data_IF_508052340126
#
_entry.id   IF_508052340126
#
_cell.length_a   1.000
_cell.length_b   1.000
_cell.length_c   1.000
_cell.angle_alpha   90.00
_cell.angle_beta   90.00
_cell.angle_gamma   90.00
#
_symmetry.space_group_name_H-M   'P 1'
#
loop_
_entity.id
_entity.type
_entity.pdbx_description
1 polymer ?
#
# COMPACT_ATOMS: atom_id res chain seq x y z
N UNK A 1 -6.75 -20.25 9.79
CA UNK A 1 -7.15 -19.22 8.55
C UNK A 1 -6.64 -20.69 7.00
N UNK A 2 -6.78 -20.55 5.92
CA UNK A 2 -6.43 -21.74 5.26
C UNK A 2 -5.06 -21.08 4.46
N UNK A 3 -4.17 -21.94 3.80
CA UNK A 3 -2.99 -21.44 3.25
C UNK A 3 -2.41 -21.00 2.43
N UNK A 4 -3.73 -20.99 1.58
CA UNK A 4 -4.03 -19.94 0.48
C UNK A 4 -4.38 -18.37 0.94
N UNK A 5 -5.11 -18.41 1.55
CA UNK A 5 -6.12 -17.14 2.29
C UNK A 5 -4.60 -16.68 2.72
N UNK A 6 -3.66 -17.03 3.80
CA UNK A 6 -2.34 -16.66 4.57
C UNK A 6 -1.11 -16.54 2.75
N UNK A 7 -1.01 -17.34 2.12
CA UNK A 7 -0.57 -16.85 0.71
C UNK A 7 -1.01 -15.32 0.24
N UNK A 8 -1.82 -15.08 0.27
CA UNK A 8 -2.70 -13.81 -0.50
C UNK A 8 -2.27 -12.97 0.21
N UNK A 9 -2.71 -13.02 1.93
CA UNK A 9 -2.56 -12.11 3.00
C UNK A 9 -0.61 -11.66 2.78
N UNK A 10 -0.34 -12.29 2.83
CA UNK A 10 1.04 -11.95 2.70
C UNK A 10 1.81 -11.45 1.78
N UNK A 11 1.42 -11.67 0.63
CA UNK A 11 1.55 -11.40 -1.10
C UNK A 11 1.04 -10.18 -1.25
N UNK A 12 -0.38 -9.90 -0.68
CA UNK A 12 -0.50 -8.54 -0.54
C UNK A 12 -0.13 -7.38 0.20
N UNK A 13 0.17 -7.48 1.69
CA UNK A 13 0.85 -7.19 2.60
C UNK A 13 1.90 -6.73 2.31
N UNK A 14 3.45 -7.55 1.67
CA UNK A 14 4.29 -7.72 1.04
C UNK A 14 4.53 -6.77 -0.36
N UNK A 15 3.25 -6.90 -0.49
CA UNK A 15 3.75 -5.79 -1.75
C UNK A 15 3.90 -4.41 -1.90
N UNK A 16 4.78 -3.89 -2.93
CA UNK A 16 4.50 -2.29 -2.58
C UNK A 16 3.13 -1.32 -3.22
N UNK A 17 2.91 -0.54 -2.44
CA UNK A 17 1.48 0.28 -2.31
C UNK A 17 1.67 1.52 -2.02
N UNK A 18 2.74 2.47 -1.92
CA UNK A 18 2.75 3.98 -1.68
C UNK A 18 1.36 4.12 -3.02
N UNK A 19 0.29 5.20 -2.26
CA UNK A 19 -0.30 6.04 -2.84
C UNK A 19 -0.09 6.67 -4.11
N UNK A 20 -0.58 6.42 -5.26
CA UNK A 20 -0.05 6.36 -6.79
C UNK A 20 0.49 5.45 -7.24
N UNK A 21 1.04 3.92 -6.26
CA UNK A 21 1.64 2.73 -7.17
C UNK A 21 1.23 1.89 -6.68
N UNK A 22 -0.07 1.47 -6.86
CA UNK A 22 -0.89 0.57 -6.21
C UNK A 22 -0.74 -0.31 -6.79
N UNK A 23 -0.88 -0.57 -8.15
CA UNK A 23 -0.61 -1.92 -9.07
C UNK A 23 0.14 -2.93 -8.91
N UNK A 24 1.14 -3.11 -8.16
CA UNK A 24 1.64 -4.55 -7.34
C UNK A 24 0.72 -5.28 -6.78
N UNK A 25 -0.13 -4.24 -5.82
CA UNK A 25 -1.25 -5.00 -4.81
C UNK A 25 -2.24 -5.27 -5.70
N UNK A 26 -2.82 -4.32 -6.64
CA UNK A 26 -3.85 -4.74 -7.23
C UNK A 26 -4.03 -5.93 -8.12
N UNK A 27 -3.01 -6.27 -9.08
CA UNK A 27 -2.55 -7.81 -9.66
C UNK A 27 -3.12 -8.21 -8.67
N UNK A 28 -2.25 -8.55 -7.23
CA UNK A 28 -2.54 -9.70 -6.51
C UNK A 28 -3.65 -9.57 -5.85
N UNK A 29 -4.69 -8.87 -5.67
CA UNK A 29 -6.44 -8.97 -5.46
C UNK A 29 -7.02 -8.94 -6.11
N UNK A 30 -6.30 -8.69 -8.04
CA UNK A 30 -7.15 -9.09 -9.22
C UNK A 30 -7.11 -10.87 -9.38
N UNK A 31 -5.82 -11.15 -9.09
CA UNK A 31 -5.35 -12.85 -9.41
C UNK A 31 -5.96 -13.87 -8.12
N UNK A 32 -6.21 -13.18 -7.18
CA UNK A 32 -6.63 -13.87 -5.87
C UNK A 32 -8.45 -14.33 -6.17
N UNK A 33 -9.20 -12.87 -6.83
CA UNK A 33 -10.07 -13.28 -7.39
C UNK A 33 -10.65 -14.35 -8.09
N UNK A 34 -9.92 -14.11 -9.39
CA UNK A 34 -10.23 -14.67 -10.90
C UNK A 34 -10.79 -16.00 -10.26
N UNK A 35 -11.77 -16.15 -10.98
CA UNK A 35 -12.90 -17.68 -11.25
C UNK A 35 -13.96 -17.25 -9.85
N UNK A 36 -13.59 -16.34 -8.71
CA UNK A 36 -14.61 -16.40 -7.53
C UNK A 36 -15.74 -15.09 -8.02
N UNK A 37 -15.75 -14.44 -8.82
CA UNK A 37 -16.60 -13.19 -9.47
C UNK A 37 -16.83 -13.29 -10.41
N UNK A 38 -18.13 -12.45 -10.93
CA UNK A 38 -18.85 -12.69 -12.36
C UNK A 38 -18.21 -11.37 -12.86
N UNK A 39 -17.82 -10.36 -12.40
CA UNK A 39 -17.01 -9.31 -13.29
C UNK A 39 -15.98 -9.44 -12.22
N UNK A 40 -14.95 -8.82 -12.71
CA UNK A 40 -13.74 -8.58 -12.68
C UNK A 40 -13.12 -7.35 -13.05
N UNK A 41 -13.28 -5.70 -12.58
CA UNK A 41 -12.78 -4.45 -13.41
C UNK A 41 -11.70 -3.65 -13.04
N UNK A 42 -10.85 -2.87 -13.33
CA UNK A 42 -10.74 -1.49 -12.78
C UNK A 42 -11.20 -0.24 -13.63
N UNK A 43 -10.69 0.77 -12.47
CA UNK A 43 -11.12 2.00 -13.11
C UNK A 43 -10.06 2.57 -13.66
N UNK A 44 -9.98 3.82 -14.16
CA UNK A 44 -8.69 4.57 -14.31
C UNK A 44 -7.83 5.15 -13.48
N UNK A 45 -8.44 5.47 -12.21
CA UNK A 45 -7.49 5.85 -11.15
C UNK A 45 -6.80 4.52 -10.75
N UNK A 46 -7.30 3.09 -10.74
CA UNK A 46 -6.58 2.05 -10.08
C UNK A 46 -7.10 1.20 -9.14
N UNK A 47 -8.48 1.44 -8.90
CA UNK A 47 -9.07 0.56 -8.06
C UNK A 47 -9.46 -0.57 -8.71
N UNK A 48 -9.32 -1.50 -8.07
CA UNK A 48 -10.22 -3.12 -8.81
C UNK A 48 -11.43 -3.44 -7.71
N UNK A 49 -12.39 -3.62 -8.69
CA UNK A 49 -13.87 -4.16 -7.76
C UNK A 49 -14.06 -5.58 -8.75
N UNK A 50 -14.13 -6.71 -7.72
CA UNK A 50 -15.23 -7.74 -7.75
C UNK A 50 -16.83 -7.72 -7.63
N UNK A 51 -17.35 -8.22 -8.65
CA UNK A 51 -18.95 -8.19 -8.52
C UNK A 51 -19.16 -9.97 -8.12
N UNK A 52 -20.30 -10.37 -7.47
CA UNK A 52 -20.95 -10.82 -7.18
C UNK A 52 -22.17 -11.12 -7.50
N UNK A 53 -23.05 -11.33 -8.76
CA UNK A 53 -23.94 -11.23 -8.95
C UNK A 53 -25.26 -11.28 -8.06
N UNK A 54 -25.88 -10.71 -7.22
CA UNK A 54 -27.46 -11.48 -6.81
C UNK A 54 -28.69 -10.90 -7.70
N UNK A 55 -29.74 -10.97 -7.38
CA UNK A 55 -31.02 -10.35 -7.10
C UNK A 55 -31.47 -9.15 -7.96
N UNK A 56 -31.47 -8.28 -8.84
CA UNK A 56 -31.37 -7.38 -9.92
C UNK A 56 -32.28 -6.07 -8.91
N UNK A 57 -33.67 -6.45 -8.17
CA UNK A 57 -34.40 -6.19 -7.56
C UNK A 57 -34.21 -6.18 -6.08
N UNK A 58 -33.16 -6.33 -5.58
CA UNK A 58 -32.57 -6.21 -4.10
C UNK A 58 -31.63 -5.15 -3.89
N UNK A 59 -30.86 -4.41 -3.09
CA UNK A 59 -30.13 -3.51 -2.86
C UNK A 59 -29.07 -4.27 -2.81
N UNK A 60 -27.88 -3.60 -3.57
CA UNK A 60 -26.31 -3.26 -3.88
C UNK A 60 -25.51 -2.76 -2.70
N UNK A 61 -24.65 -4.04 -2.19
CA UNK A 61 -23.72 -3.88 -1.01
C UNK A 61 -22.69 -3.66 -1.83
N UNK A 62 -21.79 -2.50 -1.21
CA UNK A 62 -20.32 -2.14 -1.38
C UNK A 62 -19.51 -2.58 -0.03
N UNK A 63 -18.31 -3.13 -0.78
CA UNK A 63 -17.61 -3.62 0.44
C UNK A 63 -16.06 -3.14 0.19
N UNK A 64 -15.46 -1.92 1.08
CA UNK A 64 -14.20 -1.47 0.48
C UNK A 64 -13.14 -1.40 2.17
N UNK A 65 -12.12 -1.83 1.21
CA UNK A 65 -10.51 -1.53 1.52
C UNK A 65 -9.40 -1.04 0.93
N UNK A 66 -9.15 -0.32 1.46
CA UNK A 66 -7.77 0.33 0.59
C UNK A 66 -6.80 -0.44 0.19
N UNK A 67 -5.95 -0.49 -0.39
CA UNK A 67 -4.72 -1.00 -0.53
C UNK A 67 -3.17 0.02 -0.91
N UNK A 68 -3.95 1.14 -1.24
CA UNK A 68 -2.35 1.74 -0.34
C UNK A 68 -1.80 1.75 0.98
N UNK A 69 -0.99 2.39 0.69
CA UNK A 69 0.18 2.57 2.06
C UNK A 69 0.81 3.82 2.62
N UNK A 70 1.12 4.33 3.55
CA UNK A 70 1.92 5.13 3.80
C UNK A 70 3.06 4.51 3.48
N UNK A 71 3.75 5.67 2.40
CA UNK A 71 5.05 5.28 2.19
C UNK A 71 6.11 6.73 1.97
N UNK A 72 7.31 6.93 0.77
CA UNK A 72 7.83 7.92 0.14
C UNK A 72 7.54 8.18 -0.95
N UNK A 73 8.34 9.66 -2.07
CA UNK A 73 8.54 9.09 -3.56
C UNK A 73 10.09 10.23 -3.18
N UNK A 74 11.18 9.34 -3.64
CA UNK A 74 12.27 10.24 -4.30
C UNK A 74 12.06 12.04 -4.81
N UNK A 75 12.54 12.82 -3.93
CA UNK A 75 12.56 13.82 -4.28
C UNK A 75 13.35 14.77 -5.38
N UNK A 76 15.48 14.26 -4.55
CA UNK A 76 15.61 14.70 -5.33
C UNK A 76 17.07 13.77 -4.86
N UNK A 77 18.17 13.93 -5.73
CA UNK A 77 19.75 12.92 -5.79
C UNK A 77 20.78 14.36 -5.69
N UNK A 78 21.79 13.83 -4.33
CA UNK A 78 22.65 15.03 -4.52
C UNK A 78 24.40 14.51 -4.85
N UNK A 79 25.07 15.41 -4.65
CA UNK A 79 26.31 15.00 -4.96
C UNK A 79 26.74 13.85 -5.00
N UNK A 80 26.45 13.56 -3.58
CA UNK A 80 27.18 12.74 -2.78
C UNK A 80 26.60 11.34 -3.05
N UNK A 81 25.39 10.97 -3.96
CA UNK A 81 24.51 9.63 -4.64
C UNK A 81 23.76 9.36 -3.22
N UNK A 82 23.55 10.15 -2.31
CA UNK A 82 22.08 10.34 -1.46
C UNK A 82 21.10 10.94 -1.96
N UNK A 83 19.86 9.53 -2.04
CA UNK A 83 18.10 10.18 -2.19
C UNK A 83 17.34 10.96 -1.31
N UNK A 84 17.59 12.10 -1.26
CA UNK A 84 16.25 12.66 -0.56
C UNK A 84 14.65 12.24 -0.82
N UNK A 85 14.23 12.23 -0.06
CA UNK A 85 12.72 12.18 -0.36
C UNK A 85 11.32 12.68 1.05
N UNK A 86 10.41 12.58 -0.23
CA UNK A 86 9.09 12.99 0.69
C UNK A 86 8.21 11.98 1.29
N UNK A 87 7.34 12.42 2.39
CA UNK A 87 6.32 11.37 2.40
C UNK A 87 4.74 11.53 1.61
N UNK A 88 4.52 9.97 1.46
CA UNK A 88 2.97 10.13 0.82
C UNK A 88 1.87 9.57 1.88
N UNK A 89 1.34 10.64 1.73
CA UNK A 89 0.60 9.84 3.66
C UNK A 89 1.32 10.45 4.71
N UNK A 90 0.58 10.46 5.98
CA UNK A 90 0.70 10.48 7.41
C UNK A 90 2.43 10.04 7.63
N UNK A 91 3.43 9.83 7.86
CA UNK A 91 4.27 9.57 8.32
C UNK A 91 5.30 10.33 9.53
N UNK A 92 4.88 10.04 10.51
CA UNK A 92 5.93 10.39 11.69
C UNK A 92 7.63 10.26 11.02
N UNK A 93 8.46 11.44 11.14
CA UNK A 93 9.54 11.81 10.54
C UNK A 93 10.88 11.44 11.85
N UNK A 94 10.42 10.87 12.79
CA UNK A 94 11.21 10.36 14.11
C UNK A 94 11.31 9.25 14.24
N UNK A 95 10.75 8.28 13.78
CA UNK A 95 10.44 6.57 13.45
C UNK A 95 11.98 6.19 12.45
N UNK A 96 12.04 7.09 11.48
CA UNK A 96 12.76 6.91 9.99
C UNK A 96 14.08 6.83 10.47
N UNK A 97 15.34 7.18 11.29
CA UNK A 97 16.43 7.42 11.20
C UNK A 97 17.19 5.92 11.53
N UNK A 98 17.98 5.49 10.77
CA UNK A 98 18.51 3.96 11.12
C UNK A 98 17.51 2.67 10.02
N UNK A 99 16.04 2.76 9.73
CA UNK A 99 15.36 2.29 9.42
C UNK A 99 15.71 1.89 7.87
N UNK A 100 15.87 0.44 7.15
CA UNK A 100 15.51 -0.08 5.86
C UNK A 100 14.57 0.83 5.06
N UNK A 101 14.83 1.39 4.11
CA UNK A 101 13.56 1.87 3.09
C UNK A 101 14.04 0.72 1.87
N UNK A 102 13.05 0.54 1.06
CA UNK A 102 12.97 -0.08 -0.33
C UNK A 102 12.29 1.16 -1.47
N UNK A 103 13.60 1.51 -2.50
CA UNK A 103 13.40 2.01 -3.35
C UNK A 103 12.99 1.52 -4.90
N UNK A 104 11.89 1.40 -5.31
CA UNK A 104 11.08 0.31 -6.22
C UNK A 104 11.10 1.33 -7.79
N UNK A 105 12.47 0.94 -8.12
CA UNK A 105 13.12 1.44 -9.57
C UNK A 105 12.69 0.70 -10.91
N UNK A 106 12.85 1.32 -11.65
CA UNK A 106 11.88 0.72 -13.04
C UNK A 106 13.18 -0.82 -13.51
N UNK A 107 14.61 -0.88 -12.67
CA UNK A 107 15.70 -2.08 -12.99
C UNK A 107 15.42 -2.78 -11.02
N UNK A 108 14.06 -2.65 -10.68
CA UNK A 108 13.89 -3.47 -9.66
C UNK A 108 13.99 -2.78 -8.28
N UNK A 109 13.60 -3.11 -7.05
CA UNK A 109 14.13 -2.87 -5.86
C UNK A 109 15.01 -2.56 -5.44
N UNK A 110 15.41 -1.38 -5.08
CA UNK A 110 17.01 -1.02 -4.33
C UNK A 110 16.54 -0.87 -2.53
N UNK A 111 17.57 -1.29 -2.12
CA UNK A 111 17.70 -1.20 -0.55
C UNK A 111 18.04 -0.12 -0.06
N UNK A 112 17.79 1.03 0.99
CA UNK A 112 18.81 1.59 1.28
C UNK A 112 18.53 2.22 2.90
N UNK A 113 19.11 2.73 3.62
CA UNK A 113 19.33 3.38 4.92
C UNK A 113 18.73 4.45 5.12
N UNK A 114 17.93 4.87 6.04
CA UNK A 114 17.53 6.38 6.14
C UNK A 114 18.95 7.26 7.10
N UNK A 115 19.21 7.62 6.66
CA UNK A 115 20.42 8.54 7.33
C UNK A 115 20.23 9.82 7.58
N UNK A 116 20.87 10.63 8.61
CA UNK A 116 20.72 11.53 9.63
C UNK A 116 21.78 12.67 9.82
N UNK A 117 22.19 13.44 9.43
CA UNK A 117 23.35 13.98 10.45
C UNK A 117 24.29 13.15 11.39
N UNK A 118 25.29 13.30 11.63
CA UNK A 118 25.69 12.78 13.14
C UNK A 118 25.31 13.29 14.62
N UNK A 119 25.34 13.04 15.23
CA UNK A 119 24.99 13.82 16.47
C UNK A 119 26.15 14.35 16.80
N UNK A 120 27.52 13.96 16.71
CA UNK A 120 28.61 14.59 17.04
C UNK A 120 29.27 15.91 16.44
N UNK A 121 28.43 15.86 15.46
CA UNK A 121 28.20 17.58 14.00
C UNK A 121 27.25 18.25 14.41
N UNK A 122 26.05 17.89 14.89
CA UNK A 122 24.94 18.84 15.57
C UNK A 122 25.73 19.40 16.55
N UNK A 123 25.08 20.61 16.70
CA UNK A 123 24.95 21.87 17.40
C UNK A 123 24.38 21.01 18.49
N UNK A 124 24.37 21.69 19.47
CA UNK A 124 23.55 21.26 20.98
C UNK A 124 22.17 21.34 21.11
N UNK A 125 21.74 22.96 20.08
CA UNK A 125 20.54 23.27 19.72
C UNK A 125 19.70 22.86 18.92
N UNK A 126 20.09 22.02 17.68
CA UNK A 126 19.54 21.29 16.76
C UNK A 126 19.91 20.04 17.31
N UNK A 127 19.81 19.41 18.21
CA UNK A 127 19.97 17.93 19.11
C UNK A 127 18.28 17.65 20.01
N UNK A 128 18.00 19.09 20.60
CA UNK A 128 16.79 19.59 21.06
C UNK A 128 15.77 19.20 19.90
N UNK A 129 15.82 19.90 18.89
CA UNK A 129 14.69 19.73 17.56
C UNK A 129 14.23 18.39 17.36
N UNK A 130 12.61 18.19 17.29
CA UNK A 130 12.54 17.25 15.78
C UNK A 130 13.21 16.90 15.17
N UNK A 131 12.88 15.58 14.71
CA UNK A 131 13.24 14.86 13.36
C UNK A 131 12.58 15.55 12.30
N UNK A 132 12.86 16.38 11.30
CA UNK A 132 12.83 16.94 10.34
C UNK A 132 12.78 16.29 9.05
N UNK A 133 11.81 15.55 8.35
CA UNK A 133 12.15 14.79 6.57
C UNK A 133 12.88 15.79 6.18
N UNK A 134 13.42 17.00 5.84
CA UNK A 134 14.36 17.60 5.23
C UNK A 134 15.40 17.70 5.47
N UNK A 135 16.00 17.02 6.69
CA UNK A 135 17.28 16.55 7.22
C UNK A 135 17.65 15.22 7.30
N UNK A 136 16.74 14.43 6.21
CA UNK A 136 16.88 12.69 6.21
C UNK A 136 17.16 12.63 5.03
N UNK A 137 18.09 12.02 4.67
CA UNK A 137 18.36 11.07 3.57
C UNK A 137 18.21 9.40 3.18
N UNK A 138 18.69 8.94 2.00
CA UNK A 138 18.33 7.43 1.98
C UNK A 138 20.21 7.63 1.29
N UNK A 139 20.69 6.49 2.05
CA UNK A 139 22.19 5.97 1.36
C UNK A 139 21.07 4.53 1.00
N UNK A 140 21.71 4.54 -0.30
CA UNK A 140 21.40 2.88 -0.55
C UNK A 140 22.69 2.98 -1.53
N UNK A 141 23.70 3.32 -1.30
CA UNK A 141 25.71 2.93 -1.78
C UNK A 141 26.14 3.59 -2.66
N UNK A 142 25.12 4.58 -3.55
CA UNK A 142 26.29 5.29 -4.70
C UNK A 142 26.88 5.93 -4.40
N UNK A 143 28.49 6.17 -4.80
CA UNK A 143 29.36 6.99 -4.56
C UNK A 143 28.92 8.56 -4.64
N UNK A 144 28.09 8.63 -6.03
CA UNK A 144 28.00 10.32 -6.77
C UNK A 144 26.63 10.35 -7.46
N UNK A 145 26.26 11.45 -7.47
CA UNK A 145 24.79 11.51 -8.42
C UNK A 145 24.88 10.84 -9.40
N UNK A 146 25.66 10.61 -10.39
CA UNK A 146 25.69 10.21 -11.90
C UNK A 146 25.74 8.69 -11.24
N UNK A 147 26.25 7.85 -10.66
CA UNK A 147 25.63 6.58 -10.16
C UNK A 147 24.39 6.34 -9.39
N UNK A 148 24.33 7.55 -8.91
CA UNK A 148 22.25 7.51 -8.08
C UNK A 148 21.82 7.46 -8.81
N UNK A 149 21.46 8.70 -10.62
CA UNK A 149 21.24 9.07 -11.47
C UNK A 149 20.61 8.06 -12.26
N UNK A 150 21.22 6.49 -12.23
CA UNK A 150 21.76 5.46 -12.98
C UNK A 150 20.81 4.58 -12.29
N UNK A 151 20.42 4.91 -10.88
CA UNK A 151 20.38 3.48 -10.97
C UNK A 151 18.64 3.92 -10.02
N UNK A 152 18.40 5.15 -9.65
CA UNK A 152 17.19 5.71 -8.98
C UNK A 152 16.94 6.93 -9.61
N UNK A 153 15.14 7.36 -9.84
CA UNK A 153 15.09 8.48 -10.68
C UNK A 153 13.94 8.99 -9.52
N UNK A 154 13.91 10.64 -9.37
CA UNK A 154 12.94 11.57 -9.00
C UNK A 154 11.47 11.09 -9.17
N UNK A 155 10.78 10.51 -8.16
CA UNK A 155 9.38 10.33 -8.45
C UNK A 155 9.32 8.43 -8.44
N UNK A 156 10.49 8.05 -7.94
CA UNK A 156 10.75 6.42 -8.02
C UNK A 156 9.82 6.47 -6.47
N UNK A 157 8.79 5.40 -6.21
CA UNK A 157 7.94 5.33 -4.76
C UNK A 157 9.31 4.44 -4.11
N UNK A 158 8.99 4.75 -2.58
CA UNK A 158 9.48 3.91 -1.27
C UNK A 158 8.61 3.37 -0.68
N UNK A 159 9.29 2.23 0.51
CA UNK A 159 8.36 1.86 0.96
C UNK A 159 9.47 1.53 2.14
N UNK A 160 8.73 1.29 3.50
CA UNK A 160 9.53 0.58 4.20
C UNK A 160 10.03 -0.90 4.05
N UNK A 161 11.43 -1.36 4.56
CA UNK A 161 12.16 -2.73 3.95
C UNK A 161 11.75 -3.74 4.55
N UNK A 162 10.12 -3.86 5.49
CA UNK A 162 9.84 -4.90 6.07
C UNK A 162 8.63 -5.74 5.40
N UNK A 163 8.88 -7.14 6.25
CA UNK A 163 7.63 -7.79 5.23
C UNK A 163 6.65 -8.49 6.21
N UNK A 164 6.07 -9.46 6.18
CA UNK A 164 5.13 -9.99 6.94
C UNK A 164 5.78 -11.28 7.95
N UNK A 165 5.87 -11.05 9.25
CA UNK A 165 6.91 -11.99 10.44
C UNK A 165 5.57 -12.52 11.09
N UNK A 166 5.26 -13.85 11.65
CA UNK A 166 4.87 -14.35 12.62
C UNK A 166 5.52 -14.22 14.01
N UNK A 167 4.43 -13.37 14.91
CA UNK A 167 4.46 -13.24 16.32
C UNK A 167 4.57 -14.18 16.90
N UNK A 168 4.29 -14.26 18.78
CA UNK A 168 3.53 -15.54 19.36
C UNK A 168 2.13 -15.20 18.82
N UNK A 169 1.70 -16.93 19.24
CA UNK A 169 0.31 -17.45 18.70
C UNK A 169 0.26 -16.93 17.29
N UNK A 170 -1.28 -16.18 17.66
CA UNK A 170 -1.69 -16.00 16.17
C UNK A 170 -1.47 -15.04 15.61
N UNK A 171 -0.85 -14.41 16.01
CA UNK A 171 -0.38 -12.63 15.81
C UNK A 171 0.79 -12.69 14.73
N UNK A 172 0.89 -11.93 13.86
CA UNK A 172 1.19 -11.22 12.85
C UNK A 172 1.84 -9.92 12.86
N UNK A 173 3.21 -9.52 11.93
CA UNK A 173 3.50 -8.01 12.18
C UNK A 173 3.34 -7.60 10.60
N UNK A 174 3.39 -6.99 10.36
CA UNK A 174 3.88 -6.17 8.57
C UNK A 174 3.60 -4.77 8.25
N UNK A 175 4.33 -4.35 7.55
CA UNK A 175 3.53 -2.63 7.09
C UNK A 175 2.50 -3.01 6.37
N UNK A 176 1.68 -1.71 6.40
CA UNK A 176 1.29 -1.78 5.43
C UNK A 176 -0.22 -2.60 5.68
N UNK A 177 -0.46 -2.83 6.97
CA UNK A 177 -1.65 -3.40 7.46
C UNK A 177 -3.00 -2.43 7.35
N UNK A 178 -2.87 -1.77 8.00
CA UNK A 178 -3.64 -0.05 7.38
C UNK A 178 -3.54 0.34 5.81
N UNK A 179 -4.01 -0.35 4.93
CA UNK A 179 -5.70 -1.04 5.45
C UNK A 179 -5.87 -2.32 4.07
N UNK A 180 -4.54 -3.27 3.55
CA UNK A 180 -4.37 -4.12 3.11
C UNK A 180 -5.17 -5.13 3.75
N UNK A 181 -5.22 -4.75 5.10
CA UNK A 181 -5.97 -5.92 5.87
C UNK A 181 -7.54 -5.75 5.16
N UNK A 182 -7.99 -4.79 5.55
CA UNK A 182 -9.40 -4.60 4.68
C UNK A 182 -9.57 -5.15 3.34
N UNK A 183 -8.57 -4.62 2.24
CA UNK A 183 -8.44 -5.13 1.01
C UNK A 183 -8.36 -6.92 1.45
N UNK A 184 -7.74 -7.39 1.79
CA UNK A 184 -7.76 -8.93 2.08
C UNK A 184 -9.17 -9.53 2.71
N UNK A 185 -9.94 -8.70 3.51
CA UNK A 185 -11.05 -9.14 3.82
C UNK A 185 -12.05 -9.30 2.62
N UNK A 186 -12.23 -7.83 2.46
CA UNK A 186 -12.89 -8.00 1.53
C UNK A 186 -12.81 -8.86 0.23
N UNK A 187 -11.21 -9.12 -0.36
CA UNK A 187 -11.00 -10.08 -1.63
C UNK A 187 -11.87 -11.76 -0.50
N UNK A 188 -11.24 -12.21 0.65
CA UNK A 188 -12.01 -13.65 1.23
C UNK A 188 -13.28 -13.44 0.83
N UNK A 189 -14.02 -12.41 1.50
CA UNK A 189 -15.70 -12.17 1.39
C UNK A 189 -16.17 -12.54 0.23
N UNK A 190 -15.43 -12.05 -0.91
CA UNK A 190 -16.10 -12.25 -2.08
C UNK A 190 -15.92 -13.78 -2.83
N UNK A 191 -14.14 -14.11 -2.64
CA UNK A 191 -14.09 -15.72 -2.58
C UNK A 191 -15.09 -16.68 -1.87
N UNK A 192 -15.70 -16.26 -0.38
CA UNK A 192 -16.34 -17.23 0.02
C UNK A 192 -17.88 -17.54 -0.86
N UNK A 193 -18.29 -15.62 -0.88
CA UNK A 193 -19.66 -15.81 -1.27
C UNK A 193 -19.79 -16.05 -2.74
N UNK A 194 -19.18 -16.01 -3.64
CA UNK A 194 -18.63 -16.93 -4.93
C UNK A 194 -18.57 -18.10 -5.31
N UNK A 195 -17.88 -19.02 -4.29
CA UNK A 195 -17.54 -20.21 -3.90
C UNK A 195 -18.87 -20.66 -3.66
N UNK A 196 -19.70 -19.87 -3.01
CA UNK A 196 -21.36 -20.64 -2.99
C UNK A 196 -21.81 -21.29 -3.79
N UNK A 197 -22.93 -22.40 -3.54
CA UNK A 197 -23.82 -22.64 -4.67
C UNK A 197 -25.02 -21.62 -4.75
N UNK A 198 -25.85 -20.97 -3.50
CA UNK A 198 -26.05 -20.12 -3.26
C UNK A 198 -25.81 -18.52 -3.78
N UNK A 199 -26.47 -18.11 -4.50
CA UNK A 199 -26.08 -16.75 -5.13
C UNK A 199 -26.70 -15.33 -3.88
N UNK A 200 -26.15 -14.62 -3.70
CA UNK A 200 -26.32 -13.73 -2.48
C UNK A 200 -27.59 -12.97 -2.80
N UNK A 201 -28.44 -12.54 -1.61
CA UNK A 201 -29.76 -11.76 -2.10
C UNK A 201 -29.52 -10.47 -3.27
N UNK A 202 -28.57 -9.58 -2.46
CA UNK A 202 -28.57 -8.63 -3.70
C UNK A 202 -27.11 -8.63 -3.99
N UNK A 203 -26.78 -7.95 -4.71
CA UNK A 203 -25.43 -8.09 -5.65
C UNK A 203 -24.26 -7.09 -4.51
N UNK A 204 -23.28 -8.06 -4.53
CA UNK A 204 -22.27 -7.93 -3.89
C UNK A 204 -21.05 -7.08 -4.50
N UNK A 205 -20.29 -6.09 -4.53
CA UNK A 205 -19.08 -5.28 -4.86
C UNK A 205 -17.86 -5.32 -3.89
N UNK A 206 -16.60 -6.06 -3.90
CA UNK A 206 -15.82 -5.39 -2.96
C UNK A 206 -14.56 -4.78 -3.92
N UNK A 207 -14.27 -3.83 -3.55
CA UNK A 207 -13.42 -3.10 -4.08
C UNK A 207 -12.16 -3.09 -3.21
N UNK A 208 -11.26 -3.01 -4.18
CA UNK A 208 -10.04 -2.76 -3.46
C UNK A 208 -9.28 -1.50 -3.93
N UNK A 209 -9.62 -0.21 -2.90
CA UNK A 209 -9.41 0.80 -3.67
C UNK A 209 -8.19 2.08 -2.86
N UNK A 210 -7.99 2.54 -3.93
CA UNK A 210 -6.09 3.71 -3.86
C UNK A 210 -6.54 5.01 -3.42
N UNK A 211 -5.49 5.31 -3.50
CA UNK A 211 -5.49 6.48 -2.77
C UNK A 211 -6.43 7.25 -1.29
N UNK A 212 -6.50 6.47 -0.84
CA UNK A 212 -7.56 6.88 0.95
C UNK A 212 -6.25 7.88 1.37
N UNK A 213 -4.74 7.46 1.49
CA UNK A 213 -4.12 8.09 2.88
C UNK A 213 -4.10 9.41 2.27
N UNK A 214 -4.15 9.78 1.16
CA UNK A 214 -4.27 11.46 0.83
C UNK A 214 -5.31 11.94 0.36
N UNK A 215 -6.85 11.58 0.86
CA UNK A 215 -8.21 11.78 0.61
C UNK A 215 -8.99 11.02 0.27
N UNK A 216 -9.07 9.73 0.64
CA UNK A 216 -10.09 9.01 0.07
C UNK A 216 -10.95 8.97 -1.42
N UNK A 217 -9.75 9.16 -1.93
CA UNK A 217 -9.94 9.49 -3.83
C UNK A 217 -10.53 8.18 -4.49
N UNK A 218 -10.13 7.40 -4.37
CA UNK A 218 -10.63 5.90 -4.64
C UNK A 218 -11.87 5.23 -4.40
N UNK A 219 -12.31 5.65 -3.55
CA UNK A 219 -13.45 5.45 -2.58
C UNK A 219 -14.84 5.95 -3.19
N UNK A 220 -13.99 7.46 -3.35
CA UNK A 220 -15.69 8.21 -3.91
C UNK A 220 -15.36 7.96 -5.70
N UNK A 221 -14.65 7.78 -5.78
CA UNK A 221 -14.78 7.10 -7.93
C UNK A 221 -14.91 6.32 -8.06
N UNK A 222 -14.90 4.95 -6.71
CA UNK A 222 -15.79 3.80 -6.65
C UNK A 222 -16.85 3.72 -6.40
N UNK A 223 -17.70 4.42 -5.11
CA UNK A 223 -18.47 4.95 -5.20
C UNK A 223 -19.56 5.48 -6.28
N UNK A 224 -19.06 6.07 -7.32
CA UNK A 224 -19.75 7.50 -8.35
C UNK A 224 -19.88 6.10 -9.41
N UNK A 225 -19.13 5.20 -9.11
CA UNK A 225 -19.31 4.29 -10.57
C UNK A 225 -20.24 2.93 -10.09
N UNK A 226 -20.17 2.59 -8.85
CA UNK A 226 -21.13 1.35 -8.27
C UNK A 226 -22.25 1.82 -8.33
N UNK A 227 -22.51 2.84 -7.53
CA UNK A 227 -23.29 3.78 -7.50
C UNK A 227 -24.33 2.23 -6.24
N UNK A 228 -23.74 1.58 -5.15
CA UNK A 228 -24.52 1.64 -4.51
C UNK A 228 -25.52 1.95 -3.25
N UNK A 229 -26.24 0.64 -3.06
CA UNK A 229 -27.34 1.07 -2.01
C UNK A 229 -26.60 1.26 0.06
N UNK A 230 -25.82 0.49 -0.13
CA UNK A 230 -24.59 0.15 1.08
C UNK A 230 -23.45 0.28 0.84
N UNK A 231 -23.00 1.42 1.39
CA UNK A 231 -21.34 1.30 1.47
C UNK A 231 -20.85 0.70 2.77
N UNK A 232 -19.73 0.19 2.72
CA UNK A 232 -18.84 -0.81 4.25
C UNK A 232 -17.78 -0.42 3.98
N UNK A 233 -16.90 0.45 4.79
CA UNK A 233 -15.95 0.31 4.41
C UNK A 233 -15.48 -0.68 5.94
N UNK A 234 -14.39 -1.15 5.40
CA UNK A 234 -13.57 -2.21 6.19
C UNK A 234 -12.21 -1.62 6.76
N UNK A 235 -11.95 -1.06 7.95
CA UNK A 235 -10.81 -0.22 8.20
C UNK A 235 -10.10 -0.79 9.75
N UNK A 236 -8.57 -0.80 9.58
CA UNK A 236 -8.13 -0.92 10.78
C UNK A 236 -8.44 0.25 11.96
N UNK A 237 -8.52 0.49 12.78
CA UNK A 237 -8.74 0.73 14.46
C UNK A 237 -8.29 0.49 15.66
#
# INVERSE_FOLDING_TARGET
>A
MRAESFKFLKALAEAPSPSGYEQPAQRIFRDYLRGYVDELKADVLGNCYGLVRGRKDRPAVMLAGHCDEIGFMVTYLDENGFAYFAPIGGVDPQILPGKRLRIHTANGPLVGVVGRKAIHLMEPKDREKAVQMQGLFLDFGAKNKKEAERLVKIGDPVTFAVGLERLQGDHVVSRGFDDKMGSFVVGEVLRRIGGRKERPHGSVYGVSTVQEEIGLRGATTSAYQIQPDVGIAVEVG
#
